data_IF_992882328226
#
_entry.id   IF_992882328226
#
_cell.length_a   1.000
_cell.length_b   1.000
_cell.length_c   1.000
_cell.angle_alpha   90.00
_cell.angle_beta   90.00
_cell.angle_gamma   90.00
#
_symmetry.space_group_name_H-M   'P 1'
#
loop_
_entity.id
_entity.type
_entity.pdbx_description
1 polymer ?
#
# COMPACT_ATOMS: atom_id res chain seq x y z
N UNK A 1 14.53 8.07 10.38
CA UNK A 1 13.14 7.32 9.70
C UNK A 1 12.40 6.46 10.91
N UNK A 2 11.23 7.13 11.51
CA UNK A 2 10.29 6.50 12.21
C UNK A 2 9.41 5.44 11.49
N UNK A 3 9.62 3.90 12.08
CA UNK A 3 8.80 2.72 11.00
C UNK A 3 7.22 3.20 11.45
N UNK A 4 6.90 3.92 12.83
CA UNK A 4 5.71 3.81 13.53
C UNK A 4 4.27 4.07 12.26
N UNK A 5 5.19 4.97 11.48
CA UNK A 5 3.39 5.44 10.46
C UNK A 5 3.80 4.66 9.19
N UNK A 6 4.60 3.41 9.01
CA UNK A 6 4.63 2.46 7.07
C UNK A 6 3.23 2.45 7.41
N UNK A 7 2.86 1.96 6.33
CA UNK A 7 1.90 1.71 5.86
C UNK A 7 2.40 0.65 4.10
N UNK A 8 1.31 -0.67 4.43
CA UNK A 8 1.77 -1.87 3.15
C UNK A 8 0.58 -1.41 2.32
N UNK A 9 1.12 -1.28 1.14
CA UNK A 9 0.06 -0.81 0.32
C UNK A 9 0.17 -2.30 -1.34
N UNK A 10 -0.65 -3.33 -1.51
CA UNK A 10 -0.71 -4.26 -2.32
C UNK A 10 -1.40 -4.23 -3.13
N UNK A 11 -1.16 -4.92 -4.47
CA UNK A 11 -2.69 -5.07 -5.69
C UNK A 11 -1.83 -6.41 -6.27
N UNK A 12 -3.34 -7.19 -6.48
CA UNK A 12 -3.11 -8.48 -6.46
C UNK A 12 -3.20 -8.87 -8.53
N UNK A 13 -3.23 -8.14 -9.23
CA UNK A 13 -3.08 -7.63 -10.47
C UNK A 13 -1.24 -7.65 -10.91
N UNK A 14 -0.39 -6.66 -10.11
CA UNK A 14 0.86 -6.41 -10.04
C UNK A 14 1.42 -7.51 -9.18
N UNK A 15 0.34 -8.08 -8.09
CA UNK A 15 1.40 -8.93 -7.30
C UNK A 15 2.71 -8.05 -6.98
N UNK A 16 2.63 -6.67 -6.48
CA UNK A 16 3.41 -5.44 -5.97
C UNK A 16 2.88 -5.23 -4.99
N UNK A 17 3.95 -4.40 -3.76
CA UNK A 17 4.54 -3.89 -2.77
C UNK A 17 4.71 -2.48 -2.65
N UNK A 18 3.62 -1.40 -2.28
CA UNK A 18 4.29 -0.04 -2.22
C UNK A 18 4.47 -0.17 -0.78
N UNK A 19 4.84 0.54 -0.18
CA UNK A 19 5.10 0.89 1.19
C UNK A 19 5.09 2.91 0.88
N UNK A 20 4.10 3.07 1.83
CA UNK A 20 4.17 4.61 2.42
C UNK A 20 3.79 4.88 3.65
N UNK A 21 3.30 6.29 3.95
CA UNK A 21 3.68 7.24 4.81
C UNK A 21 1.94 7.45 5.36
N UNK A 22 1.40 6.81 6.42
CA UNK A 22 -0.06 7.47 6.95
C UNK A 22 -0.10 8.22 8.07
N UNK A 23 -0.70 9.25 8.39
CA UNK A 23 -0.81 10.10 9.53
C UNK A 23 -1.66 8.98 10.76
N UNK A 24 -1.72 8.19 11.79
CA UNK A 24 -2.45 7.49 12.25
C UNK A 24 -3.09 7.84 13.02
N UNK A 25 -2.43 9.54 14.02
CA UNK A 25 -3.52 10.20 14.73
C UNK A 25 -4.70 10.45 13.77
N UNK A 26 -4.29 11.41 12.76
CA UNK A 26 -5.72 11.85 11.99
C UNK A 26 -6.18 11.26 11.21
N UNK A 27 -6.13 10.01 10.70
CA UNK A 27 -6.63 8.92 10.47
C UNK A 27 -7.18 7.41 10.70
N UNK A 28 -7.19 7.77 12.31
CA UNK A 28 -7.45 6.57 12.89
C UNK A 28 -8.92 5.99 12.39
N UNK A 29 -9.88 6.91 12.49
CA UNK A 29 -11.52 6.11 11.58
C UNK A 29 -11.62 5.84 10.23
N UNK A 30 -10.49 6.31 9.83
CA UNK A 30 -10.82 6.33 8.38
C UNK A 30 -10.73 4.95 7.50
N UNK A 31 -11.35 4.61 6.23
CA UNK A 31 -11.02 3.39 5.84
C UNK A 31 -9.67 3.10 5.26
N UNK A 32 -9.42 1.62 4.97
CA UNK A 32 -8.26 1.50 4.16
C UNK A 32 -7.93 1.99 2.97
N UNK A 33 -6.67 3.13 2.84
CA UNK A 33 -5.90 3.94 2.04
C UNK A 33 -6.06 2.93 0.42
N UNK A 34 -6.97 3.42 -0.15
CA UNK A 34 -6.32 3.08 -1.68
C UNK A 34 -5.71 4.39 -2.67
N UNK A 35 -4.48 3.45 -3.10
CA UNK A 35 -4.19 4.65 -3.68
C UNK A 35 -4.10 4.16 -5.19
N UNK A 36 -4.12 4.58 -6.70
CA UNK A 36 -3.84 5.15 -7.78
C UNK A 36 -1.94 5.08 -7.51
N UNK A 37 -1.46 3.59 -8.35
CA UNK A 37 0.14 4.02 -8.35
C UNK A 37 0.57 3.38 -9.58
N UNK A 38 1.75 3.84 -10.66
CA UNK A 38 2.23 3.31 -11.50
C UNK A 38 3.12 1.35 -10.96
N UNK A 39 2.33 0.86 -11.70
CA UNK A 39 3.01 -0.94 -11.70
C UNK A 39 4.32 -0.88 -12.54
N UNK A 40 5.40 -1.03 -12.14
CA UNK A 40 6.56 -1.45 -13.03
C UNK A 40 6.27 -2.66 -13.76
N UNK A 41 6.04 -3.93 -13.20
CA UNK A 41 5.74 -5.25 -13.73
C UNK A 41 4.59 -5.07 -15.08
N UNK A 42 3.52 -4.44 -14.60
CA UNK A 42 2.50 -4.20 -15.54
C UNK A 42 2.67 -2.94 -16.56
N UNK A 43 3.08 -2.08 -16.46
CA UNK A 43 3.69 -0.51 -16.92
C UNK A 43 2.44 0.40 -17.00
N UNK A 44 1.86 0.25 -16.19
CA UNK A 44 0.45 1.13 -16.35
C UNK A 44 -0.12 1.41 -14.68
N UNK A 45 -0.89 1.88 -14.62
CA UNK A 45 -1.51 2.40 -13.35
C UNK A 45 -2.56 1.60 -12.74
N UNK A 46 -2.16 1.47 -11.66
CA UNK A 46 -3.19 0.26 -10.85
C UNK A 46 -3.80 0.86 -9.61
N UNK A 47 -4.55 0.25 -9.32
CA UNK A 47 -4.93 0.73 -7.92
C UNK A 47 -4.54 -0.42 -6.77
N UNK A 48 -3.77 0.21 -5.70
CA UNK A 48 -3.28 -0.85 -4.72
C UNK A 48 -4.10 -0.21 -3.49
N UNK A 49 -4.50 -0.99 -2.62
CA UNK A 49 -4.93 -1.29 -0.83
C UNK A 49 -4.49 -1.71 -0.48
N UNK A 50 -4.59 -0.62 1.01
CA UNK A 50 -3.78 -0.81 2.28
C UNK A 50 -4.18 -2.24 2.68
N UNK A 51 -2.84 -3.03 3.30
CA UNK A 51 -2.92 -4.41 3.52
C UNK A 51 -2.14 -4.81 4.65
N UNK A 52 -2.29 -4.88 5.84
CA UNK A 52 -1.68 -4.76 7.06
C UNK A 52 -0.50 -6.16 7.06
N UNK A 53 -0.68 -7.16 6.21
CA UNK A 53 -0.18 -8.61 5.59
C UNK A 53 1.39 -7.96 4.76
N UNK A 54 2.40 -8.13 4.68
CA UNK A 54 3.12 -8.13 3.38
C UNK A 54 2.67 -9.81 3.20
N UNK A 55 2.82 -10.09 1.60
CA UNK A 55 2.50 -10.67 1.16
C UNK A 55 3.79 -11.28 0.62
N UNK A 56 4.34 -12.29 1.22
CA UNK A 56 5.54 -12.49 0.60
C UNK A 56 5.18 -13.49 -0.38
N UNK A 57 6.20 -13.04 -1.36
CA UNK A 57 6.16 -14.39 -2.89
C UNK A 57 6.38 -15.56 -2.29
N UNK A 58 5.53 -16.47 -2.72
CA UNK A 58 6.10 -17.84 -2.32
C UNK A 58 7.65 -17.80 -3.67
#
# INVERSE_FOLDING_TARGET
MSQDNLITLYNSDADEHVVTKRNKKKFANADKLSLVKFSKKLKKRVTFTETKKMHKKK
#
